data_IF_768058489090
#
_entry.id   IF_768058489090
#
_cell.length_a   1.000
_cell.length_b   1.000
_cell.length_c   1.000
_cell.angle_alpha   90.00
_cell.angle_beta   90.00
_cell.angle_gamma   90.00
#
_symmetry.space_group_name_H-M   'P 1'
#
loop_
_entity.id
_entity.type
_entity.pdbx_description
1 polymer ?
#
# COMPACT_ATOMS: atom_id res chain seq x y z
N UNK A 1 -11.21 10.57 1.40
CA UNK A 1 -11.79 9.56 1.98
C UNK A 1 -12.06 8.66 0.32
N UNK A 2 -11.69 7.16 1.17
CA UNK A 2 -11.29 6.00 0.19
C UNK A 2 -12.52 4.85 0.33
N UNK A 3 -13.00 4.39 -1.06
CA UNK A 3 -13.83 4.11 -1.43
C UNK A 3 -13.78 2.22 -2.07
N UNK A 4 -14.14 1.50 -1.24
CA UNK A 4 -14.05 0.46 -1.60
C UNK A 4 -15.08 -0.62 -2.38
N UNK A 5 -14.81 -1.72 -2.81
CA UNK A 5 -15.32 -2.52 -3.76
C UNK A 5 -15.96 -3.08 -2.36
N UNK A 6 -17.50 -3.62 -2.14
CA UNK A 6 -17.80 -4.59 -1.48
C UNK A 6 -17.43 -5.47 -1.08
N UNK A 7 -16.70 -6.21 -2.09
CA UNK A 7 -15.82 -7.51 -2.12
C UNK A 7 -14.49 -7.30 -1.28
N UNK A 8 -13.88 -6.26 -1.17
CA UNK A 8 -12.58 -5.82 -1.30
C UNK A 8 -12.14 -6.11 0.12
N UNK A 9 -12.74 -6.31 0.99
CA UNK A 9 -11.70 -6.41 2.42
C UNK A 9 -12.26 -8.13 2.47
N UNK A 10 -13.30 -8.86 2.33
CA UNK A 10 -13.38 -10.39 1.90
C UNK A 10 -11.86 -10.65 1.18
N UNK A 11 -11.75 -9.93 -0.25
CA UNK A 11 -10.49 -10.28 -1.36
C UNK A 11 -8.95 -10.12 -0.10
N UNK A 12 -8.98 -8.95 0.72
CA UNK A 12 -7.88 -8.54 1.29
C UNK A 12 -7.69 -9.85 2.30
N UNK A 13 -8.52 -10.36 2.81
CA UNK A 13 -8.40 -11.70 4.06
C UNK A 13 -7.95 -12.67 3.28
N UNK A 14 -8.84 -12.88 2.32
CA UNK A 14 -8.75 -14.34 2.05
C UNK A 14 -6.74 -14.28 0.93
N UNK A 15 -6.52 -13.26 0.20
CA UNK A 15 -4.61 -13.45 -0.17
C UNK A 15 -3.73 -12.66 1.02
N UNK A 16 -4.38 -12.84 2.16
CA UNK A 16 -3.66 -13.03 3.90
C UNK A 16 -3.25 -14.44 4.11
N UNK A 17 -4.55 -15.07 4.13
CA UNK A 17 -4.18 -16.15 4.39
C UNK A 17 -3.94 -17.35 3.72
N UNK A 18 -3.79 -16.99 1.97
CA UNK A 18 -3.54 -17.77 0.96
C UNK A 18 -1.81 -17.01 0.88
N UNK A 19 -1.22 -16.55 0.66
CA UNK A 19 -0.10 -16.10 0.53
C UNK A 19 0.58 -16.28 2.00
N UNK A 20 0.04 -16.25 3.32
CA UNK A 20 0.49 -17.13 4.81
C UNK A 20 1.90 -16.00 4.86
N UNK A 21 1.96 -14.62 4.76
CA UNK A 21 2.46 -13.50 4.96
C UNK A 21 1.80 -13.10 6.03
N UNK A 22 3.12 -12.12 7.06
CA UNK A 22 3.01 -11.68 8.09
C UNK A 22 1.72 -10.64 7.98
N UNK A 23 2.13 -10.11 6.74
CA UNK A 23 1.54 -8.52 6.66
C UNK A 23 0.58 -8.72 5.49
N UNK A 24 -0.11 -8.18 5.14
CA UNK A 24 -0.79 -7.93 3.23
C UNK A 24 -1.06 -6.36 3.38
N UNK A 25 -0.96 -5.82 2.07
CA UNK A 25 -1.05 -4.33 2.26
C UNK A 25 -1.80 -4.59 0.73
N UNK A 26 -2.76 -3.93 0.75
CA UNK A 26 -3.47 -3.24 -0.30
C UNK A 26 -2.92 -2.29 -1.26
N UNK A 27 -2.69 -2.21 -2.34
CA UNK A 27 -2.10 -1.68 -3.50
C UNK A 27 -2.98 -1.39 -4.41
N UNK A 28 -2.11 -0.20 -5.00
CA UNK A 28 -3.02 0.59 -6.45
C UNK A 28 -1.93 0.86 -7.06
N UNK A 29 -2.27 0.76 -8.64
CA UNK A 29 -1.60 1.64 -9.49
C UNK A 29 -1.49 2.67 -9.28
N UNK A 30 -0.80 3.17 -9.95
CA UNK A 30 -0.48 4.61 -10.02
C UNK A 30 0.06 5.44 -11.24
N UNK A 31 -0.25 6.58 -11.76
CA UNK A 31 0.61 7.01 -13.17
C UNK A 31 1.83 7.39 -12.29
N UNK A 32 2.79 7.27 -12.66
CA UNK A 32 4.61 7.63 -12.23
C UNK A 32 4.21 9.62 -11.62
N UNK A 33 3.41 9.57 -12.30
CA UNK A 33 3.46 11.56 -11.61
C UNK A 33 3.01 11.62 -10.86
N UNK A 34 2.34 10.56 -10.11
CA UNK A 34 0.90 10.51 -8.88
C UNK A 34 1.84 9.94 -7.63
N UNK A 35 2.70 8.84 -8.13
CA UNK A 35 3.64 8.13 -7.28
C UNK A 35 4.31 9.14 -6.31
N UNK A 36 5.01 10.34 -7.17
CA UNK A 36 5.31 11.02 -6.45
C UNK A 36 5.27 11.42 -4.75
N UNK A 37 4.00 12.01 -4.96
CA UNK A 37 2.97 12.51 -4.00
C UNK A 37 2.49 10.94 -2.98
N UNK A 38 2.68 9.48 -3.54
CA UNK A 38 1.65 8.96 -2.55
C UNK A 38 3.39 8.11 -2.21
N UNK A 39 3.20 6.58 -2.47
CA UNK A 39 4.34 5.47 -2.16
C UNK A 39 4.77 4.97 -3.63
N UNK A 40 6.13 3.97 -3.50
CA UNK A 40 6.39 3.27 -4.74
C UNK A 40 6.79 2.29 -3.76
N UNK A 41 5.86 0.85 -3.95
CA UNK A 41 6.29 -0.39 -3.41
C UNK A 41 7.05 -1.03 -4.37
N UNK A 42 8.40 -1.85 -3.11
CA UNK A 42 9.64 -2.62 -4.00
C UNK A 42 9.65 -3.62 -3.57
N UNK A 43 9.86 -4.80 -4.34
CA UNK A 43 9.34 -5.67 -4.39
C UNK A 43 10.60 -7.08 -4.16
N UNK A 44 10.69 -8.02 -3.34
CA UNK A 44 12.13 -9.19 -3.22
C UNK A 44 11.63 -9.93 -4.51
N UNK A 45 12.81 -10.64 -4.95
CA UNK A 45 12.40 -11.95 -5.98
C UNK A 45 11.27 -12.57 -5.99
N UNK A 46 11.35 -13.28 -4.63
CA UNK A 46 9.65 -14.24 -4.40
C UNK A 46 8.67 -13.30 -4.65
N UNK A 47 8.76 -12.03 -5.15
CA UNK A 47 7.27 -11.43 -5.23
C UNK A 47 6.79 -11.21 -3.78
N UNK A 48 7.43 -10.87 -2.68
CA UNK A 48 7.23 -10.10 -1.51
C UNK A 48 7.53 -9.14 -1.58
N UNK A 49 6.99 -8.14 -0.70
CA UNK A 49 6.94 -6.59 -0.40
C UNK A 49 8.47 -6.57 0.72
N UNK A 50 9.09 -5.72 -0.27
CA UNK A 50 10.42 -5.55 0.17
C UNK A 50 10.59 -4.50 1.05
N UNK A 51 10.31 -3.23 0.75
CA UNK A 51 10.17 -2.28 1.44
C UNK A 51 8.83 -1.26 0.94
N UNK A 52 8.19 -0.03 1.17
CA UNK A 52 7.85 0.69 1.10
C UNK A 52 8.19 2.17 0.92
N UNK A 53 8.37 2.70 -0.04
CA UNK A 53 9.18 4.42 -0.02
C UNK A 53 8.09 5.46 -0.19
N UNK A 54 7.40 6.08 0.99
CA UNK A 54 6.43 6.84 1.27
C UNK A 54 7.35 7.97 0.26
N UNK A 55 6.77 9.42 -0.39
CA UNK A 55 6.72 10.25 -1.57
C UNK A 55 8.63 9.87 -1.89
N UNK A 56 8.27 8.93 -2.86
CA UNK A 56 9.80 8.36 -3.71
C UNK A 56 10.24 9.81 -4.41
N UNK A 57 11.00 10.22 -4.31
CA UNK A 57 12.13 10.91 -5.39
C UNK A 57 11.67 9.70 -6.55
N UNK A 58 11.96 10.54 -8.17
CA UNK A 58 12.11 9.51 -9.38
C UNK A 58 12.82 8.17 -9.32
N UNK A 59 14.11 8.92 -9.22
CA UNK A 59 15.03 7.46 -8.87
C UNK A 59 14.88 6.34 -8.05
N UNK A 60 13.97 6.79 -6.60
CA UNK A 60 13.37 5.87 -5.80
C UNK A 60 12.06 4.65 -6.42
N UNK A 61 11.70 5.15 -7.57
CA UNK A 61 10.77 4.58 -7.69
C UNK A 61 10.84 3.23 -8.65
N UNK A 62 10.38 2.50 -8.13
CA UNK A 62 10.63 0.82 -8.77
C UNK A 62 9.76 -0.12 -9.23
N UNK A 63 8.42 0.26 -8.87
CA UNK A 63 7.21 -0.12 -9.39
C UNK A 63 5.98 1.09 -9.52
N UNK A 64 5.45 0.75 -10.38
CA UNK A 64 4.24 1.83 -10.46
C UNK A 64 2.96 1.73 -9.28
N UNK A 65 3.55 0.34 -8.65
CA UNK A 65 2.39 0.44 -7.55
C UNK A 65 2.63 1.08 -5.92
N UNK A 66 1.68 1.42 -5.73
CA UNK A 66 1.37 2.29 -4.06
C UNK A 66 0.56 1.84 -3.20
N UNK A 67 1.06 1.78 -1.98
CA UNK A 67 0.62 1.04 -0.79
C UNK A 67 -0.51 2.18 -0.22
N UNK A 68 -1.73 1.31 -0.40
CA UNK A 68 -3.36 1.89 -0.19
C UNK A 68 -3.26 2.12 1.53
N UNK A 69 -4.83 2.85 1.63
CA UNK A 69 -5.23 2.71 3.06
C UNK A 69 -5.36 1.46 3.84
N UNK A 70 -5.35 0.39 3.51
CA UNK A 70 -6.29 -0.30 4.22
C UNK A 70 -5.19 -2.06 3.99
N UNK A 71 -4.68 -2.55 5.03
CA UNK A 71 -4.13 -3.36 5.74
C UNK A 71 -4.33 -4.23 6.57
N UNK A 72 -3.73 -5.47 6.35
CA UNK A 72 -3.88 -6.91 7.60
C UNK A 72 -2.49 -7.02 8.07
N UNK A 73 -2.24 -6.34 9.58
CA UNK A 73 -1.50 -6.84 10.28
C UNK A 73 -1.40 -7.44 11.56
N UNK A 74 0.20 -7.68 11.99
CA UNK A 74 0.31 -8.46 12.74
C UNK A 74 -0.38 -7.98 14.43
N UNK A 75 -0.68 -8.51 15.14
CA UNK A 75 -0.84 -7.85 16.31
C UNK A 75 0.59 -7.34 17.04
N UNK A 76 1.81 -8.46 16.72
CA UNK A 76 3.59 -7.69 17.37
C UNK A 76 3.38 -6.04 16.83
N UNK A 77 2.34 -5.70 16.11
CA UNK A 77 2.87 -4.10 15.79
C UNK A 77 2.80 -3.53 16.37
N UNK A 78 2.02 -3.51 17.98
CA UNK A 78 2.12 -2.63 18.67
C UNK A 78 3.19 -2.00 19.47
N UNK A 79 4.31 -3.17 19.38
CA UNK A 79 5.54 -2.88 19.73
C UNK A 79 6.52 -2.14 19.19
N UNK A 80 5.75 -1.86 17.52
CA UNK A 80 6.70 -0.94 16.74
C UNK A 80 6.05 0.56 17.08
N UNK A 81 4.26 0.94 17.46
CA UNK A 81 4.34 1.91 17.56
C UNK A 81 5.17 3.08 18.52
N UNK A 82 5.52 2.30 19.65
CA UNK A 82 6.36 2.86 20.92
C UNK A 82 7.55 3.54 20.31
N UNK A 83 8.14 2.68 19.67
CA UNK A 83 9.33 3.31 18.70
C UNK A 83 9.40 4.06 17.81
N UNK A 84 8.08 4.80 17.62
CA UNK A 84 8.03 5.54 16.22
C UNK A 84 8.37 7.04 16.32
N UNK A 85 9.03 7.56 15.46
CA UNK A 85 9.15 8.82 15.52
C UNK A 85 8.70 9.40 14.23
N UNK A 86 8.14 10.54 14.45
CA UNK A 86 8.08 11.74 13.24
C UNK A 86 8.56 11.70 12.29
N UNK A 87 8.87 11.89 11.30
CA UNK A 87 9.37 11.87 9.82
C UNK A 87 9.44 13.32 9.88
N UNK A 88 10.49 13.70 8.67
CA UNK A 88 10.96 15.35 8.79
C UNK A 88 9.60 16.01 8.54
N UNK A 89 8.68 15.52 8.31
CA UNK A 89 7.43 16.34 7.97
C UNK A 89 6.43 16.08 9.30
N UNK A 90 6.95 15.31 10.35
CA UNK A 90 6.22 16.05 11.70
C UNK A 90 5.16 14.56 11.92
N UNK A 91 4.97 14.08 10.89
CA UNK A 91 4.10 12.82 10.57
C UNK A 91 4.42 11.52 11.20
N UNK A 92 3.78 10.63 11.58
CA UNK A 92 3.50 9.54 11.89
C UNK A 92 3.25 8.17 10.93
N UNK A 93 4.04 8.08 10.09
CA UNK A 93 4.04 7.44 9.02
C UNK A 93 3.98 5.19 9.16
N UNK A 94 2.70 5.37 9.02
CA UNK A 94 3.01 3.37 9.04
C UNK A 94 3.47 2.54 8.28
N UNK A 95 3.89 3.44 6.89
CA UNK A 95 4.63 2.89 6.35
C UNK A 95 6.42 2.63 7.18
N UNK A 96 6.71 3.48 8.20
CA UNK A 96 8.11 3.31 8.52
C UNK A 96 8.11 2.58 9.70
N UNK A 97 6.97 2.04 9.98
CA UNK A 97 6.88 0.64 10.92
C UNK A 97 6.70 -0.62 10.01
N UNK A 98 5.76 -0.82 9.00
CA UNK A 98 5.97 -1.62 8.18
C UNK A 98 7.55 -2.08 7.60
N UNK A 99 8.19 -1.07 7.57
CA UNK A 99 9.32 -0.76 6.49
C UNK A 99 10.17 -1.41 8.06
N UNK A 100 10.31 -1.29 9.36
CA UNK A 100 10.65 -1.93 10.37
C UNK A 100 10.69 -3.58 10.81
N UNK A 101 9.23 -3.61 10.28
CA UNK A 101 8.97 -4.85 10.61
C UNK A 101 9.60 -6.08 9.14
N UNK A 102 9.61 -5.26 8.07
CA UNK A 102 9.94 -6.00 6.88
C UNK A 102 11.82 -6.47 7.61
N UNK A 103 12.55 -5.39 8.39
CA UNK A 103 13.49 -5.45 8.52
C UNK A 103 14.43 -6.95 9.54
N UNK A 104 13.07 -6.43 10.06
CA UNK A 104 13.39 -7.40 11.61
C UNK A 104 12.76 -9.08 10.70
N UNK A 105 12.36 -9.11 9.73
CA UNK A 105 12.35 -10.89 9.16
C UNK A 105 10.88 -11.20 9.24
N UNK A 106 9.81 -10.07 9.08
CA UNK A 106 8.68 -10.20 9.07
C UNK A 106 8.24 -10.29 7.35
N UNK A 107 7.24 -10.79 6.78
CA UNK A 107 6.86 -10.91 5.14
C UNK A 107 5.93 -9.96 5.18
N UNK A 108 5.84 -9.86 3.82
CA UNK A 108 4.32 -9.19 3.65
C UNK A 108 4.40 -9.58 2.16
N UNK A 109 2.92 -9.62 1.51
CA UNK A 109 2.39 -9.41 0.24
C UNK A 109 1.26 -8.68 -0.31
N UNK A 110 0.82 -8.31 -1.54
CA UNK A 110 0.58 -7.14 -1.83
C UNK A 110 -1.27 -7.82 -2.45
N UNK A 111 -2.25 -6.95 -2.58
CA UNK A 111 -3.12 -7.53 -3.12
C UNK A 111 -3.34 -5.93 -4.10
N UNK A 112 -3.54 -6.00 -5.28
CA UNK A 112 -3.61 -4.98 -6.40
C UNK A 112 -5.20 -4.76 -6.55
N UNK A 113 -5.67 -3.27 -5.86
CA UNK A 113 -6.51 -2.49 -6.46
C UNK A 113 -6.76 -2.51 -7.58
N UNK A 114 -8.18 -2.74 -8.39
CA UNK A 114 -8.54 -2.22 -9.56
C UNK A 114 -8.54 -0.52 -8.95
N UNK A 115 -8.53 0.76 -10.49
CA UNK A 115 -9.12 1.55 -10.28
C UNK A 115 -10.97 1.44 -10.02
N UNK A 116 -11.17 2.30 -8.79
CA UNK A 116 -12.47 2.47 -8.74
C UNK A 116 -13.47 2.82 -10.31
N UNK A 117 -14.41 2.79 -10.62
CA UNK A 117 -15.62 2.71 -11.44
C UNK A 117 -15.62 4.18 -11.41
N UNK A 118 -15.40 5.05 -10.84
CA UNK A 118 -16.06 6.28 -10.75
C UNK A 118 -14.95 7.05 -11.34
N UNK A 119 -13.70 6.95 -11.43
CA UNK A 119 -12.23 7.11 -11.88
C UNK A 119 -11.55 7.06 -13.44
N UNK A 120 -12.98 5.59 -13.96
CA UNK A 120 -12.79 5.78 -15.58
C UNK A 120 -13.02 7.28 -16.24
N UNK A 121 -12.08 7.70 -16.97
CA UNK A 121 -12.68 8.65 -17.99
C UNK A 121 -13.70 8.59 -18.57
N UNK A 122 -14.01 7.43 -19.06
CA UNK A 122 -15.52 7.22 -20.11
C UNK A 122 -16.59 7.93 -19.69
N UNK A 123 -16.71 7.98 -18.16
CA UNK A 123 -17.68 8.22 -17.31
C UNK A 123 -18.43 9.75 -17.48
N UNK A 124 -17.51 10.14 -17.44
CA UNK A 124 -17.68 11.87 -17.75
C UNK A 124 -18.29 12.82 -18.89
N UNK A 125 -19.06 11.37 -19.66
CA UNK A 125 -19.57 11.93 -20.85
C UNK A 125 -21.26 11.38 -20.50
N UNK A 126 -21.70 12.06 -18.92
CA UNK A 126 -22.92 11.77 -18.92
C UNK A 126 -23.78 13.16 -19.12
N UNK A 127 -24.51 13.85 -20.42
CA UNK A 127 -24.91 14.01 -20.63
C UNK A 127 -25.70 15.42 -19.92
N UNK A 128 -25.19 16.34 -19.93
CA UNK A 128 -26.01 17.91 -20.30
C UNK A 128 -26.93 17.91 -21.17
N UNK A 129 -28.44 17.75 -20.94
CA UNK A 129 -29.39 18.00 -22.21
C UNK A 129 -30.49 18.89 -21.37
#
# INVERSE_FOLDING_TARGET
DYILMHDYLVKLVTAHLDNGTDMTISLKKLPPEEIIGSSSVQFQHNGHIGRIIEKPSPDDITSPLSASLTFVLPGAISDYFSQMKPSKRGEFEIQSVMNQMLQDGFTASGLVQEAPYEWNEENDSIVVM
#
